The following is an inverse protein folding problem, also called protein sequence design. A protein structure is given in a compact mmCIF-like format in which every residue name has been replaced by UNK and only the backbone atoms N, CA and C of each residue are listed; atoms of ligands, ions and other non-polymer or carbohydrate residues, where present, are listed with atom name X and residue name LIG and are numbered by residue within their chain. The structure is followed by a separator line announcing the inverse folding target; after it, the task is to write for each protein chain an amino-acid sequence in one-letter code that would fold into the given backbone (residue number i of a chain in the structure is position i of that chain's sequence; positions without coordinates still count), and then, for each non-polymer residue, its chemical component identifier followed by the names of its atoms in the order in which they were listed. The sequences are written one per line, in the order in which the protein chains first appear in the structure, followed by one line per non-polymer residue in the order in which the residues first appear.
data_IF_903034037788
#
_entry.id   IF_903034037788
#
_cell.length_a   1.000
_cell.length_b   1.000
_cell.length_c   1.000
_cell.angle_alpha   90.00
_cell.angle_beta   90.00
_cell.angle_gamma   90.00
#
_symmetry.space_group_name_H-M   'P 1'
#
loop_
_entity.id
_entity.type
_entity.pdbx_description
1 polymer ?
#
# COMPACT_ATOMS: atom_id res chain seq x y z
N UNK A 1 -33.63 14.29 25.57
CA UNK A 1 -32.56 14.67 24.91
C UNK A 1 -31.29 13.76 25.11
N UNK A 2 -31.25 12.56 24.34
CA UNK A 2 -30.57 11.67 24.61
C UNK A 2 -29.15 12.59 23.71
N UNK A 3 -27.83 12.05 24.64
CA UNK A 3 -26.37 12.33 24.45
C UNK A 3 -26.02 11.66 23.34
N UNK A 4 -25.77 12.56 21.84
CA UNK A 4 -24.77 11.40 20.57
C UNK A 4 -23.85 10.65 21.50
N UNK A 5 -23.61 9.73 21.73
CA UNK A 5 -22.57 9.02 22.17
C UNK A 5 -21.70 8.92 20.72
N UNK A 6 -20.74 9.32 21.11
CA UNK A 6 -19.15 9.16 20.58
C UNK A 6 -19.10 7.87 19.41
N UNK A 7 -19.56 7.97 18.45
CA UNK A 7 -19.57 6.73 17.34
C UNK A 7 -17.82 6.55 17.06
N UNK A 8 -16.95 7.13 17.70
CA UNK A 8 -15.68 7.08 17.04
C UNK A 8 -14.97 5.39 17.20
N UNK A 9 -15.63 4.88 18.50
CA UNK A 9 -15.42 3.62 18.92
C UNK A 9 -15.73 2.54 18.18
N UNK A 10 -16.10 2.68 16.60
CA UNK A 10 -16.97 1.81 15.82
C UNK A 10 -15.83 1.99 14.88
N UNK A 11 -15.51 2.68 14.24
CA UNK A 11 -14.81 3.09 12.85
C UNK A 11 -13.42 3.08 13.27
N UNK A 12 -13.07 3.51 14.24
CA UNK A 12 -11.37 3.97 14.69
C UNK A 12 -11.35 5.34 13.90
N UNK A 13 -11.88 5.98 12.97
CA UNK A 13 -11.67 7.33 12.54
C UNK A 13 -13.61 8.21 12.50
N UNK A 14 -12.91 9.73 12.33
CA UNK A 14 -14.59 10.78 12.10
C UNK A 14 -14.91 10.59 10.55
N UNK A 15 -14.19 10.23 9.77
CA UNK A 15 -14.39 10.39 8.15
C UNK A 15 -15.91 10.01 8.10
N UNK A 16 -16.63 10.70 7.66
CA UNK A 16 -18.16 10.05 7.15
C UNK A 16 -18.02 10.25 5.68
N UNK A 17 -17.76 10.99 4.94
CA UNK A 17 -18.10 10.43 3.27
C UNK A 17 -16.92 11.78 2.56
N UNK A 18 -16.57 11.20 1.51
CA UNK A 18 -15.41 12.29 0.97
C UNK A 18 -16.26 12.04 -0.40
N UNK A 19 -16.61 13.27 -1.41
CA UNK A 19 -17.43 13.70 -2.68
C UNK A 19 -16.37 13.84 -3.43
N UNK A 20 -16.10 13.86 -4.55
CA UNK A 20 -15.82 14.46 -5.75
C UNK A 20 -16.37 14.77 -6.69
N UNK A 21 -16.23 16.34 -7.43
CA UNK A 21 -17.48 16.62 -8.58
C UNK A 21 -16.63 17.27 -9.59
N UNK A 22 -16.78 17.15 -10.73
CA UNK A 22 -15.99 17.09 -11.81
C UNK A 22 -15.06 16.29 -12.43
N UNK A 23 -14.75 14.97 -11.45
CA UNK A 23 -13.78 13.86 -11.91
C UNK A 23 -13.78 13.89 -13.07
N UNK A 24 -12.78 13.99 -13.97
CA UNK A 24 -12.39 14.41 -15.70
C UNK A 24 -13.43 14.75 -16.38
N UNK A 25 -14.42 16.30 -15.71
CA UNK A 25 -14.80 17.02 -15.96
C UNK A 25 -16.26 16.83 -16.18
N UNK A 26 -16.64 15.26 -15.98
CA UNK A 26 -17.86 14.91 -16.15
C UNK A 26 -18.44 14.13 -14.78
N UNK A 27 -17.71 13.30 -13.90
CA UNK A 27 -17.83 11.99 -12.87
C UNK A 27 -18.31 13.17 -11.58
N UNK A 28 -19.18 12.73 -10.76
CA UNK A 28 -19.37 12.63 -9.31
C UNK A 28 -19.15 11.25 -9.01
N UNK A 29 -17.98 10.90 -7.95
CA UNK A 29 -17.65 10.05 -7.08
C UNK A 29 -17.85 10.72 -5.73
N UNK A 30 -18.82 9.88 -4.89
CA UNK A 30 -19.05 10.03 -3.85
C UNK A 30 -18.34 8.64 -2.60
N UNK A 31 -17.63 8.53 -1.54
CA UNK A 31 -17.23 7.52 -1.01
C UNK A 31 -17.65 7.78 0.52
N UNK A 32 -18.67 6.99 0.75
CA UNK A 32 -18.97 6.57 2.08
C UNK A 32 -18.41 5.83 3.32
N UNK A 33 -17.58 6.00 4.16
CA UNK A 33 -16.82 5.34 4.78
C UNK A 33 -17.74 4.64 6.40
N UNK A 34 -18.45 4.12 6.00
CA UNK A 34 -19.42 3.43 7.15
C UNK A 34 -18.98 2.07 7.32
N UNK A 35 -17.68 1.45 6.84
CA UNK A 35 -17.00 0.29 7.35
C UNK A 35 -15.63 0.48 7.47
N UNK A 36 -15.33 -0.40 8.57
CA UNK A 36 -13.88 -0.33 8.66
C UNK A 36 -12.85 -0.68 7.33
N UNK A 37 -13.11 -1.09 6.41
CA UNK A 37 -12.86 -1.63 4.98
C UNK A 37 -13.75 -1.11 3.96
N UNK A 38 -13.31 -0.30 3.16
CA UNK A 38 -13.92 0.15 1.59
C UNK A 38 -13.28 -0.05 0.54
N UNK A 39 -13.99 -0.87 -0.40
CA UNK A 39 -12.84 -1.66 -1.20
C UNK A 39 -13.56 -0.43 -2.68
N UNK A 40 -12.68 -0.13 -3.18
CA UNK A 40 -12.80 0.63 -4.61
C UNK A 40 -12.63 -0.17 -6.01
N UNK A 41 -14.01 -0.68 -6.44
CA UNK A 41 -13.94 -1.33 -8.01
C UNK A 41 -14.33 -0.61 -8.71
N UNK A 42 -13.84 -1.31 -10.18
CA UNK A 42 -13.88 -0.37 -11.37
C UNK A 42 -13.18 -0.98 -12.36
N UNK A 43 -13.39 -0.84 -13.78
CA UNK A 43 -12.16 -1.53 -14.68
C UNK A 43 -10.71 -0.61 -15.23
N UNK A 44 -10.18 -1.14 -15.42
CA UNK A 44 -8.60 -0.45 -15.17
C UNK A 44 -9.23 0.78 -15.99
N UNK A 45 -8.29 1.66 -15.81
CA UNK A 45 -8.19 2.97 -16.39
C UNK A 45 -9.32 3.80 -15.67
N UNK A 46 -10.51 3.96 -14.99
CA UNK A 46 -11.41 4.67 -14.45
C UNK A 46 -11.07 5.49 -13.55
N UNK A 47 -9.63 5.57 -13.14
CA UNK A 47 -9.18 6.48 -12.30
C UNK A 47 -9.49 6.46 -10.79
N UNK A 48 -9.45 5.51 -10.33
CA UNK A 48 -9.12 4.55 -8.81
C UNK A 48 -7.53 5.00 -8.19
N UNK A 49 -6.71 5.26 -9.15
CA UNK A 49 -5.64 5.51 -8.70
C UNK A 49 -5.63 7.27 -8.48
N UNK A 50 -6.79 7.79 -9.17
CA UNK A 50 -7.20 9.76 -9.14
C UNK A 50 -7.52 9.54 -8.15
N UNK A 51 -9.03 8.96 -7.53
CA UNK A 51 -9.44 8.99 -6.61
C UNK A 51 -8.64 8.76 -5.43
N UNK A 52 -8.23 7.60 -5.34
CA UNK A 52 -7.07 7.74 -4.04
C UNK A 52 -6.53 8.92 -3.68
N UNK A 53 -5.81 9.13 -4.85
CA UNK A 53 -4.26 10.28 -4.70
C UNK A 53 -5.10 11.90 -3.95
N UNK A 54 -6.52 11.88 -4.85
CA UNK A 54 -7.35 13.28 -4.74
C UNK A 54 -7.45 13.09 -2.80
N UNK A 55 -8.27 11.84 -2.44
CA UNK A 55 -8.62 11.74 -1.00
C UNK A 55 -6.92 12.13 -0.50
N UNK A 56 -6.29 11.09 -0.86
CA UNK A 56 -4.96 11.01 -0.03
C UNK A 56 -4.40 12.62 0.11
N UNK A 57 -4.13 13.35 -0.79
CA UNK A 57 -3.92 14.84 -0.80
C UNK A 57 -4.46 15.88 0.06
N UNK A 58 -5.79 15.85 0.00
CA UNK A 58 -6.91 15.96 0.91
C UNK A 58 -6.79 15.57 2.47
N UNK A 59 -6.86 14.56 2.59
CA UNK A 59 -6.45 14.24 3.98
C UNK A 59 -4.99 14.17 4.54
N UNK A 60 -4.62 14.31 4.23
CA UNK A 60 -3.10 14.57 4.16
C UNK A 60 -2.65 16.65 4.19
N UNK A 61 -3.93 17.26 4.26
CA UNK A 61 -3.95 18.75 4.01
C UNK A 61 -2.31 19.22 2.86
N UNK A 62 -2.19 18.28 2.04
CA UNK A 62 -0.85 18.40 0.97
C UNK A 62 -2.20 19.02 -0.38
N UNK A 63 -3.02 19.76 -0.24
CA UNK A 63 -3.47 20.99 -1.08
C UNK A 63 -2.95 21.13 -3.09
N UNK A 64 -1.62 21.71 -2.75
CA UNK A 64 -1.31 21.93 -3.97
C UNK A 64 -0.81 20.72 -4.45
N UNK A 65 -0.40 19.71 -4.09
CA UNK A 65 -0.93 18.31 -4.86
C UNK A 65 -1.93 17.80 -5.85
N UNK A 66 -3.15 18.90 -5.09
CA UNK A 66 -4.20 18.41 -6.21
C UNK A 66 -4.16 19.47 -6.96
N UNK A 67 -3.88 20.19 -7.93
CA UNK A 67 -4.11 21.22 -8.83
C UNK A 67 -3.90 21.01 -10.32
N UNK A 68 -2.72 19.33 -10.12
CA UNK A 68 -3.10 18.91 -11.54
C UNK A 68 -4.11 17.38 -11.52
N UNK A 69 -5.03 17.26 -10.67
CA UNK A 69 -5.71 16.40 -10.57
C UNK A 69 -6.89 17.31 -11.14
N UNK A 70 -7.72 16.04 -11.95
CA UNK A 70 -8.95 16.53 -12.98
C UNK A 70 -10.37 16.19 -11.51
N UNK A 71 -10.46 17.59 -10.84
CA UNK A 71 -11.53 17.62 -10.50
C UNK A 71 -12.19 19.51 -10.22
N UNK A 72 -13.45 19.59 -9.86
CA UNK A 72 -13.64 20.73 -9.78
C UNK A 72 -13.74 21.43 -8.35
N UNK A 73 -14.40 20.25 -7.29
CA UNK A 73 -14.67 20.41 -6.29
C UNK A 73 -14.71 19.54 -5.12
N UNK A 74 -14.49 19.81 -4.18
CA UNK A 74 -14.16 18.42 -3.32
C UNK A 74 -15.21 18.68 -1.99
N UNK A 75 -15.73 17.85 -1.23
CA UNK A 75 -16.47 17.66 -0.39
C UNK A 75 -16.20 17.03 0.76
N UNK A 76 -15.64 17.49 1.79
CA UNK A 76 -15.42 16.25 2.90
C UNK A 76 -16.54 16.73 4.17
N UNK A 77 -16.60 15.27 4.67
CA UNK A 77 -17.74 15.31 5.35
C UNK A 77 -17.55 14.79 6.88
N UNK A 78 -17.32 14.70 8.55
CA UNK A 78 -16.99 14.67 9.15
C UNK A 78 -18.32 13.43 9.90
N UNK A 79 -18.20 12.71 10.85
CA UNK A 79 -19.29 12.36 11.67
C UNK A 79 -20.06 12.81 12.39
N UNK A 80 -19.08 14.25 13.21
CA UNK A 80 -19.72 15.61 13.50
C UNK A 80 -20.69 16.34 12.80
N UNK A 81 -20.76 16.08 11.85
CA UNK A 81 -21.68 16.92 11.35
C UNK A 81 -21.15 18.27 10.57
N UNK A 82 -19.74 18.47 10.50
CA UNK A 82 -18.85 19.35 9.94
C UNK A 82 -18.67 19.13 8.52
N UNK A 83 -18.49 19.86 7.87
CA UNK A 83 -17.91 19.91 6.02
C UNK A 83 -17.14 20.99 6.20
N UNK A 84 -15.96 20.26 5.09
CA UNK A 84 -15.38 21.64 4.75
C UNK A 84 -15.12 21.35 2.71
N UNK A 85 -15.58 22.48 2.00
CA UNK A 85 -15.67 22.73 0.79
C UNK A 85 -14.18 23.10 0.32
N UNK A 86 -13.31 22.48 -0.64
CA UNK A 86 -12.33 22.62 -1.50
C UNK A 86 -12.66 22.96 -2.90
N UNK A 87 -12.67 24.28 -3.08
CA UNK A 87 -12.74 24.24 -5.17
C UNK A 87 -11.54 23.86 -5.76
N UNK A 88 -11.14 23.49 -6.82
CA UNK A 88 -10.09 23.69 -7.48
C UNK A 88 -9.79 25.23 -7.67
N UNK A 89 -10.43 26.22 -8.23
CA UNK A 89 -9.88 27.57 -7.83
C UNK A 89 -8.99 27.87 -6.90
N UNK A 90 -9.27 27.29 -5.72
CA UNK A 90 -9.00 28.01 -4.29
C UNK A 90 -7.79 27.40 -4.40
N UNK A 91 -7.05 26.42 -4.98
CA UNK A 91 -5.58 26.09 -4.70
C UNK A 91 -4.71 26.72 -6.14
N UNK A 92 -5.35 27.05 -7.47
CA UNK A 92 -4.80 28.01 -7.88
C UNK A 92 -4.08 29.24 -7.20
N UNK A 93 -4.53 29.86 -6.59
CA UNK A 93 -4.36 30.90 -5.89
C UNK A 93 -3.30 29.96 -5.17
N UNK A 94 -2.79 29.68 -4.36
CA UNK A 94 -2.09 28.71 -3.47
C UNK A 94 -0.44 28.83 -4.05
N UNK A 95 -0.48 28.13 -5.47
CA UNK A 95 0.47 28.21 -6.81
C UNK A 95 1.26 29.30 -7.16
N UNK A 96 -0.29 30.61 -7.15
CA UNK A 96 0.22 31.58 -8.29
C UNK A 96 1.34 32.34 -7.08
N UNK A 97 0.95 32.62 -6.23
CA UNK A 97 1.77 33.63 -4.79
C UNK A 97 3.18 33.20 -4.45
N UNK A 98 3.26 32.24 -4.90
CA UNK A 98 5.24 31.49 -4.51
C UNK A 98 5.78 32.32 -5.59
N UNK A 99 5.68 33.23 -6.38
CA UNK A 99 6.67 33.81 -7.37
C UNK A 99 7.27 35.63 -6.69
N UNK A 100 5.67 36.01 -5.45
CA UNK A 100 6.14 37.54 -5.76
C UNK A 100 6.05 38.53 -4.52
N UNK A 101 5.65 38.14 -3.38
CA UNK A 101 5.12 38.17 -2.21
C UNK A 101 5.75 37.95 -0.70
N UNK A 102 6.12 36.69 -0.95
CA UNK A 102 6.91 35.91 0.26
C UNK A 102 8.42 36.27 0.85
N UNK A 103 8.33 37.81 0.59
CA UNK A 103 9.59 38.32 1.51
C UNK A 103 9.03 39.12 2.65
N UNK A 104 8.45 38.43 3.75
CA UNK A 104 8.51 38.89 4.48
C UNK A 104 8.49 38.21 6.02
N UNK A 105 9.42 38.62 6.81
CA UNK A 105 9.52 37.89 8.37
C UNK A 105 8.87 37.89 9.29
N UNK A 106 7.46 38.31 8.53
CA UNK A 106 6.55 38.68 9.95
C UNK A 106 5.41 37.81 9.98
N UNK A 107 4.76 36.77 8.95
CA UNK A 107 4.09 35.56 8.80
C UNK A 107 4.24 35.03 10.10
N UNK A 108 5.36 34.62 10.17
CA UNK A 108 5.42 33.07 11.39
C UNK A 108 5.04 33.93 12.63
N UNK A 109 5.64 35.52 12.95
CA UNK A 109 5.50 36.07 13.88
C UNK A 109 3.88 36.34 14.37
N UNK A 110 3.12 36.70 12.82
CA UNK A 110 1.32 36.97 13.66
C UNK A 110 1.30 36.21 13.64
N UNK A 111 1.21 34.65 13.16
CA UNK A 111 0.95 33.45 13.39
C UNK A 111 1.11 32.70 15.06
N UNK A 112 2.06 33.30 15.60
CA UNK A 112 2.49 32.93 16.53
C UNK A 112 1.53 33.46 17.49
N UNK A 113 1.43 35.02 17.06
CA UNK A 113 0.71 35.96 18.17
C UNK A 113 -0.53 35.59 17.99
N UNK A 114 -1.33 35.16 16.79
CA UNK A 114 -2.98 34.60 16.96
C UNK A 114 -3.21 34.17 17.90
N UNK A 115 -1.91 32.68 18.34
CA UNK A 115 -1.98 31.55 19.21
C UNK A 115 -1.98 32.01 20.29
N UNK A 116 -1.33 33.18 20.68
CA UNK A 116 -1.05 33.47 22.02
C UNK A 116 -2.21 34.59 22.50
N UNK A 117 -1.97 35.56 21.94
CA UNK A 117 -2.82 36.71 22.00
C UNK A 117 -4.80 36.62 21.73
N UNK A 118 -4.85 35.82 20.91
CA UNK A 118 -6.22 34.85 21.25
C UNK A 118 -6.81 33.55 21.37
N UNK A 119 -7.94 33.49 21.78
CA UNK A 119 -8.45 32.32 22.46
C UNK A 119 -9.01 31.46 21.22
N UNK A 120 -9.57 30.63 21.45
CA UNK A 120 -10.37 30.14 20.24
C UNK A 120 -11.52 29.80 20.20
N UNK A 121 -12.63 31.10 20.82
CA UNK A 121 -13.55 31.32 20.16
C UNK A 121 -13.68 32.82 19.31
N UNK A 122 -12.53 34.15 19.44
CA UNK A 122 -11.78 34.42 18.75
C UNK A 122 -11.53 33.82 17.67
N UNK A 123 -10.47 32.94 17.69
CA UNK A 123 -10.18 32.27 16.53
C UNK A 123 -11.66 31.63 15.26
N UNK A 124 -12.23 30.63 16.08
CA UNK A 124 -13.65 30.37 15.49
C UNK A 124 -14.08 31.58 14.54
N UNK A 125 -14.30 32.57 15.64
CA UNK A 125 -15.59 33.67 14.84
C UNK A 125 -14.42 34.64 13.69
N UNK A 126 -13.80 34.67 13.43
CA UNK A 126 -12.53 34.79 12.75
C UNK A 126 -13.13 34.41 11.03
N UNK A 127 -12.66 33.03 11.85
CA UNK A 127 -12.56 31.68 10.55
C UNK A 127 -14.32 31.77 9.89
N UNK A 128 -15.40 31.83 10.61
CA UNK A 128 -17.07 32.11 10.30
C UNK A 128 -17.00 33.12 9.63
N UNK A 129 -16.76 34.16 10.37
CA UNK A 129 -17.61 35.63 10.29
C UNK A 129 -16.56 36.51 9.50
N UNK A 130 -15.35 36.14 9.43
CA UNK A 130 -14.34 37.77 8.69
C UNK A 130 -14.82 38.26 7.28
N UNK A 131 -15.60 37.74 6.37
CA UNK A 131 -15.83 37.63 5.40
C UNK A 131 -17.37 39.10 5.03
N UNK A 132 -17.96 38.60 6.51
CA UNK A 132 -19.49 38.95 6.44
C UNK A 132 -19.29 40.65 6.62
N UNK A 133 -19.94 41.33 6.21
CA UNK A 133 -19.84 43.05 6.66
C UNK A 133 -20.73 43.68 7.07
N UNK A 134 -21.70 42.72 7.92
CA UNK A 134 -22.51 43.77 8.72
C UNK A 134 -21.64 44.28 10.05
N UNK A 135 -22.34 45.36 10.62
CA UNK A 135 -21.56 46.13 11.54
C UNK A 135 -21.24 45.71 12.80
N UNK A 136 -22.11 44.67 13.42
CA UNK A 136 -21.92 44.33 14.61
C UNK A 136 -20.33 42.83 14.25
N UNK A 137 -20.28 42.41 13.31
CA UNK A 137 -19.46 41.72 13.07
C UNK A 137 -18.14 41.85 12.67
N UNK A 138 -17.92 42.93 12.05
CA UNK A 138 -16.92 44.45 11.74
C UNK A 138 -16.65 44.86 12.81
N UNK A 139 -17.13 45.19 13.91
CA UNK A 139 -16.69 46.00 15.07
C UNK A 139 -16.22 44.51 15.95
N UNK A 140 -16.64 43.43 15.81
CA UNK A 140 -15.68 42.79 16.31
C UNK A 140 -14.45 42.27 16.28
N UNK A 141 -14.45 42.40 14.60
CA UNK A 141 -12.93 42.10 13.96
C UNK A 141 -11.93 43.57 13.91
N UNK A 142 -12.70 43.97 14.45
CA UNK A 142 -11.82 45.28 14.47
C UNK A 142 -11.41 45.14 15.68
N UNK A 143 -11.80 44.69 17.05
CA UNK A 143 -11.90 44.67 18.21
C UNK A 143 -10.50 43.71 18.32
N UNK A 144 -11.04 42.45 17.51
CA UNK A 144 -9.70 41.76 17.53
C UNK A 144 -8.74 41.87 17.12
N UNK A 145 -8.33 42.58 15.89
CA UNK A 145 -7.37 43.36 15.00
C UNK A 145 -6.80 44.65 15.62
N UNK A 146 -7.16 45.08 16.91
CA UNK A 146 -7.02 46.02 17.92
C UNK A 146 -5.83 45.14 19.06
N UNK A 147 -6.86 44.49 19.50
CA UNK A 147 -5.63 43.50 20.38
C UNK A 147 -4.65 42.75 19.76
N UNK A 148 -4.69 42.28 18.33
CA UNK A 148 -3.18 41.89 17.76
C UNK A 148 -2.30 42.90 17.53
N UNK A 149 -2.63 44.00 17.16
CA UNK A 149 -1.78 44.77 16.95
C UNK A 149 -1.17 45.38 18.38
N UNK A 150 -2.09 45.66 19.30
CA UNK A 150 -1.09 46.05 20.56
C UNK A 150 -0.17 44.96 21.16
N UNK A 151 -0.68 43.90 21.22
CA UNK A 151 -0.33 42.64 21.49
C UNK A 151 1.20 42.24 20.87
N UNK A 152 1.44 42.84 19.93
CA UNK A 152 2.37 42.70 18.89
C UNK A 152 3.65 43.97 18.52
N UNK A 153 2.74 45.38 19.19
CA UNK A 153 3.10 46.48 18.77
C UNK A 153 3.73 46.32 16.44
N UNK A 154 2.58 45.86 16.08
CA UNK A 154 2.39 45.76 15.12
C UNK A 154 1.88 46.61 14.16
N UNK A 155 1.56 47.45 13.04
CA UNK A 155 0.75 48.52 12.60
C UNK A 155 -0.50 47.67 12.45
N UNK A 156 -1.80 48.42 12.65
CA UNK A 156 -3.18 47.49 11.93
C UNK A 156 -3.14 47.55 10.99
N UNK A 157 -2.49 48.05 9.61
CA UNK A 157 -2.62 47.48 8.50
C UNK A 157 -2.16 46.73 7.74
N UNK A 158 -0.81 46.33 8.85
CA UNK A 158 -0.35 44.85 8.65
C UNK A 158 -0.89 43.46 8.77
N UNK A 159 -1.78 43.63 10.13
CA UNK A 159 -2.76 42.84 10.66
C UNK A 159 -3.90 42.49 9.98
N UNK A 160 -4.78 44.14 9.55
CA UNK A 160 -5.73 43.61 8.61
C UNK A 160 -5.21 43.07 7.33
N UNK A 161 -3.81 43.30 6.82
CA UNK A 161 -3.54 42.84 5.44
C UNK A 161 -3.62 41.07 5.59
N UNK A 162 -2.64 40.70 6.70
CA UNK A 162 -2.80 39.29 7.13
C UNK A 162 -4.06 38.41 7.67
N UNK A 163 -4.59 39.26 8.45
CA UNK A 163 -6.07 38.89 8.83
C UNK A 163 -6.94 38.41 7.08
N UNK A 164 -6.68 39.27 6.24
CA UNK A 164 -7.38 39.22 4.72
C UNK A 164 -6.83 37.94 4.60
N UNK A 165 -5.72 37.96 4.15
CA UNK A 165 -5.09 36.59 3.39
C UNK A 165 -4.80 35.31 4.27
N UNK A 166 -5.19 35.60 5.39
CA UNK A 166 -6.05 33.97 6.43
C UNK A 166 -7.12 33.63 6.18
N UNK A 167 -8.12 34.62 6.54
CA UNK A 167 -9.80 34.43 6.97
C UNK A 167 -10.30 34.86 5.59
N UNK A 168 -10.27 35.38 4.62
CA UNK A 168 -11.17 35.84 3.40
C UNK A 168 -10.61 35.25 2.66
N UNK A 169 -11.41 35.15 1.21
CA UNK A 169 -11.29 34.56 -0.31
C UNK A 169 -10.82 33.23 -0.46
N UNK A 170 -10.74 32.93 -0.96
CA UNK A 170 -10.04 31.61 -1.47
C UNK A 170 -9.12 31.06 -0.79
N UNK A 171 -8.27 32.08 -0.07
CA UNK A 171 -7.27 31.23 0.94
C UNK A 171 -7.76 31.03 2.37
N UNK A 172 -8.51 31.94 2.80
CA UNK A 172 -9.86 31.40 4.20
C UNK A 172 -10.46 30.51 3.78
N UNK A 173 -10.80 29.79 2.86
CA UNK A 173 -11.31 28.97 2.38
C UNK A 173 -10.38 27.35 2.54
N UNK A 174 -9.71 27.31 2.29
CA UNK A 174 -8.48 26.51 2.36
C UNK A 174 -8.28 26.47 3.76
N UNK A 175 -7.76 27.28 4.49
CA UNK A 175 -7.01 27.37 5.90
C UNK A 175 -8.48 26.76 6.92
N UNK A 176 -9.38 27.00 6.98
CA UNK A 176 -10.48 26.46 7.20
C UNK A 176 -10.48 24.97 6.69
N UNK A 177 -10.23 24.79 5.86
CA UNK A 177 -9.90 23.38 5.27
C UNK A 177 -9.22 22.75 5.82
N UNK A 178 -8.02 23.32 6.21
CA UNK A 178 -6.88 22.66 6.82
C UNK A 178 -6.79 22.67 8.28
N UNK A 179 -7.87 23.69 8.78
CA UNK A 179 -8.02 23.35 10.12
C UNK A 179 -8.76 22.70 10.67
N UNK A 180 -10.24 22.59 10.05
CA UNK A 180 -11.21 21.72 10.33
C UNK A 180 -10.60 19.98 9.86
N UNK A 181 -9.95 19.92 8.79
CA UNK A 181 -9.58 18.37 8.87
C UNK A 181 -8.25 18.18 9.66
N UNK A 182 -7.39 19.11 9.96
CA UNK A 182 -6.53 18.91 11.05
C UNK A 182 -7.30 18.30 12.16
N UNK A 183 -8.15 19.16 12.84
CA UNK A 183 -8.89 18.89 14.00
C UNK A 183 -9.76 17.74 14.40
N UNK A 184 -10.63 17.59 13.30
CA UNK A 184 -11.31 16.34 12.76
C UNK A 184 -10.11 14.83 12.47
N UNK A 185 -9.39 14.81 12.04
CA UNK A 185 -8.95 13.69 11.58
C UNK A 185 -7.39 13.69 12.50
N UNK A 186 -7.30 13.37 14.00
CA UNK A 186 -6.42 13.22 14.58
C UNK A 186 -5.40 11.59 14.46
N UNK A 187 -5.31 11.55 12.95
CA UNK A 187 -4.43 10.12 12.79
C UNK A 187 -3.63 10.47 11.82
N UNK A 188 -2.69 9.22 12.00
CA UNK A 188 -2.02 9.04 10.74
C UNK A 188 -1.92 8.27 9.74
N UNK A 189 -2.06 9.04 8.32
CA UNK A 189 -2.71 8.19 7.17
C UNK A 189 -1.17 7.61 6.28
N UNK A 190 -1.33 6.39 6.45
CA UNK A 190 -0.69 5.60 5.51
C UNK A 190 -1.33 5.73 4.09
N UNK A 191 0.24 5.83 3.37
CA UNK A 191 -0.53 5.47 1.80
C UNK A 191 0.53 4.13 1.03
N UNK A 192 -0.20 3.51 1.08
CA UNK A 192 0.69 2.19 0.14
C UNK A 192 0.38 1.54 -0.90
N UNK A 193 1.50 2.34 -2.00
CA UNK A 193 1.05 1.96 -3.64
C UNK A 193 1.30 0.29 -3.36
N UNK A 194 1.22 0.07 -4.72
CA UNK A 194 2.05 -1.13 -5.16
C UNK A 194 3.41 -1.51 -5.72
N UNK A 195 3.94 -2.14 -5.34
CA UNK A 195 4.83 -2.69 -5.94
C UNK A 195 5.46 -1.86 -7.43
N UNK A 196 4.63 -2.06 -8.39
CA UNK A 196 4.15 -1.81 -10.17
C UNK A 196 4.31 0.07 -9.97
N UNK A 197 3.27 0.33 -8.99
CA UNK A 197 3.39 1.98 -8.93
C UNK A 197 4.58 2.56 -8.49
N UNK A 198 4.90 1.88 -7.48
CA UNK A 198 6.59 2.58 -6.79
C UNK A 198 7.40 2.52 -8.01
N UNK A 199 7.27 1.46 -8.79
CA UNK A 199 8.37 1.26 -10.18
C UNK A 199 7.61 2.40 -11.20
N UNK A 200 6.78 2.57 -11.78
CA UNK A 200 6.19 3.63 -12.26
C UNK A 200 6.82 5.03 -12.04
N UNK A 201 7.03 5.36 -10.72
CA UNK A 201 6.99 6.38 -10.05
C UNK A 201 8.52 7.19 -10.47
N UNK A 202 9.29 5.82 -10.10
CA UNK A 202 10.73 5.85 -10.05
C UNK A 202 11.54 6.11 -11.56
N UNK A 203 10.97 5.53 -12.18
CA UNK A 203 11.41 5.36 -13.71
C UNK A 203 10.64 7.26 -14.15
N UNK A 204 9.51 7.47 -14.01
CA UNK A 204 8.87 9.73 -13.78
C UNK A 204 10.37 10.10 -13.66
N UNK A 205 10.87 9.56 -12.98
CA UNK A 205 12.03 10.23 -11.98
C UNK A 205 13.25 10.77 -12.81
N UNK A 206 13.35 9.81 -13.78
CA UNK A 206 14.41 9.96 -14.53
C UNK A 206 15.69 8.84 -13.61
N UNK A 207 15.10 7.94 -12.49
CA UNK A 207 15.86 7.01 -12.70
C UNK A 207 16.01 5.85 -14.02
N UNK A 208 16.75 6.61 -14.61
CA UNK A 208 17.45 5.67 -15.92
C UNK A 208 17.94 4.47 -15.70
N UNK A 209 17.62 3.56 -16.13
CA UNK A 209 18.21 2.61 -16.63
C UNK A 209 19.10 1.82 -16.13
N UNK A 210 20.00 1.99 -15.18
CA UNK A 210 21.22 1.88 -14.39
C UNK A 210 21.05 2.06 -13.06
N UNK A 211 20.28 1.49 -12.66
CA UNK A 211 20.38 1.20 -10.75
C UNK A 211 21.20 -0.56 -11.71
N UNK A 212 22.46 -0.44 -12.07
CA UNK A 212 22.93 -1.81 -11.84
C UNK A 212 23.28 -2.54 -10.92
N UNK A 213 22.03 -3.00 -10.60
CA UNK A 213 22.00 -4.15 -9.29
C UNK A 213 23.35 -4.77 -8.80
N UNK A 214 23.80 -4.03 -7.57
CA UNK A 214 25.14 -4.86 -7.04
C UNK A 214 24.59 -6.09 -6.40
N UNK A 215 25.59 -7.14 -7.01
CA UNK A 215 25.52 -8.55 -6.76
C UNK A 215 25.33 -8.58 -5.38
N UNK A 216 25.09 -8.16 -4.25
CA UNK A 216 25.66 -8.42 -3.07
C UNK A 216 23.74 -8.32 -2.14
N UNK A 217 23.43 -9.46 -2.07
CA UNK A 217 22.24 -9.54 -1.79
C UNK A 217 21.46 -8.75 -0.19
N UNK A 218 22.10 -7.79 0.03
CA UNK A 218 21.97 -7.39 2.03
C UNK A 218 21.28 -6.03 1.32
N UNK A 219 19.80 -5.68 0.40
CA UNK A 219 19.12 -4.61 0.82
C UNK A 219 18.00 -5.36 1.46
N UNK A 220 17.57 -4.86 2.52
CA UNK A 220 16.34 -4.96 3.98
C UNK A 220 14.88 -4.60 2.61
N UNK A 221 15.08 -3.88 1.23
CA UNK A 221 13.95 -3.34 0.68
C UNK A 221 13.69 -3.90 -0.67
N UNK A 222 13.15 -4.91 -1.48
CA UNK A 222 12.95 -4.44 -2.51
C UNK A 222 11.90 -3.62 -3.31
N UNK A 223 12.03 -3.18 -4.20
CA UNK A 223 11.29 -1.57 -4.71
C UNK A 223 10.73 -1.96 -5.82
N UNK A 224 10.49 -2.54 -6.64
CA UNK A 224 9.71 -3.20 -7.59
C UNK A 224 9.20 -4.54 -7.78
N UNK A 225 8.43 -4.71 -8.89
CA UNK A 225 7.83 -5.56 -9.37
C UNK A 225 8.94 -6.70 -9.75
N UNK A 226 10.20 -5.80 -10.44
CA UNK A 226 11.14 -6.89 -11.44
C UNK A 226 11.67 -7.39 -10.03
N UNK A 227 12.22 -6.76 -9.14
CA UNK A 227 12.69 -7.29 -8.11
C UNK A 227 12.05 -8.86 -7.27
N UNK A 228 10.95 -8.36 -6.99
CA UNK A 228 10.07 -9.72 -6.73
C UNK A 228 10.50 -11.05 -7.89
N UNK A 229 9.96 -10.67 -9.26
CA UNK A 229 10.22 -11.72 -10.52
C UNK A 229 11.83 -11.92 -10.80
N UNK A 230 13.13 -11.29 -10.47
CA UNK A 230 13.75 -11.68 -10.53
C UNK A 230 14.41 -12.52 -9.23
N UNK A 231 13.81 -12.36 -7.85
CA UNK A 231 14.02 -13.50 -6.86
C UNK A 231 13.23 -14.46 -7.09
N UNK A 232 12.05 -14.32 -7.57
CA UNK A 232 11.26 -15.80 -7.95
C UNK A 232 12.16 -16.95 -8.91
N UNK A 233 12.70 -16.06 -9.91
CA UNK A 233 13.63 -16.85 -11.03
C UNK A 233 14.67 -17.46 -10.58
N UNK A 234 15.51 -16.55 -9.49
CA UNK A 234 16.65 -17.04 -9.06
C UNK A 234 16.12 -17.88 -8.09
N UNK A 235 15.17 -17.96 -7.21
CA UNK A 235 14.32 -19.41 -6.57
C UNK A 235 13.74 -20.50 -7.43
N UNK A 236 13.60 -20.02 -8.64
CA UNK A 236 13.18 -21.48 -9.33
C UNK A 236 14.40 -22.04 -9.87
N UNK A 237 15.59 -21.32 -10.25
CA UNK A 237 16.49 -21.83 -10.97
C UNK A 237 17.72 -22.55 -9.68
N UNK A 238 17.38 -22.08 -8.24
CA UNK A 238 18.30 -22.82 -7.26
C UNK A 238 17.36 -24.11 -6.94
N UNK A 239 16.06 -23.98 -7.37
CA UNK A 239 14.99 -25.70 -7.52
C UNK A 239 15.91 -26.39 -8.31
N UNK A 240 15.63 -25.91 -9.15
CA UNK A 240 16.40 -26.73 -10.65
C UNK A 240 17.46 -27.11 -10.64
N UNK A 241 18.17 -26.59 -10.31
CA UNK A 241 19.73 -26.82 -10.41
C UNK A 241 19.65 -27.61 -9.27
N UNK A 242 19.35 -27.40 -7.83
CA UNK A 242 19.23 -28.51 -6.99
C UNK A 242 19.10 -29.70 -7.52
N UNK A 243 18.00 -30.03 -8.46
CA UNK A 243 16.84 -31.00 -8.29
C UNK A 243 18.27 -32.30 -9.23
N UNK A 244 18.71 -31.23 -10.09
CA UNK A 244 19.64 -32.08 -11.27
C UNK A 244 21.12 -32.70 -10.67
N UNK A 245 21.50 -31.55 -9.83
CA UNK A 245 22.43 -32.41 -8.67
C UNK A 245 22.31 -33.70 -7.98
N UNK A 246 21.22 -33.45 -7.47
CA UNK A 246 20.28 -34.70 -6.35
C UNK A 246 20.20 -35.91 -7.09
N UNK A 247 19.56 -35.42 -8.64
CA UNK A 247 18.90 -36.66 -9.29
C UNK A 247 20.48 -37.56 -9.75
N UNK A 248 21.11 -36.08 -10.45
CA UNK A 248 22.67 -37.43 -10.95
C UNK A 248 23.10 -37.70 -9.89
N UNK A 249 23.07 -37.42 -8.44
CA UNK A 249 24.20 -38.08 -7.56
C UNK A 249 23.30 -39.70 -6.82
N UNK A 250 21.95 -39.17 -7.30
CA UNK A 250 21.37 -40.64 -6.75
C UNK A 250 21.42 -41.54 -7.82
N UNK A 251 21.64 -41.32 -9.20
CA UNK A 251 22.00 -41.55 -10.60
C UNK A 251 23.63 -42.90 -10.20
N UNK A 252 24.18 -41.45 -9.68
CA UNK A 252 25.55 -42.22 -9.28
C UNK A 252 25.54 -43.50 -8.41
N UNK A 253 25.12 -43.24 -7.88
CA UNK A 253 25.11 -43.92 -6.49
C UNK A 253 23.90 -45.18 -6.77
N UNK A 254 23.26 -45.26 -7.70
CA UNK A 254 22.90 -46.43 -7.82
C UNK A 254 23.65 -47.63 -9.21
N UNK A 255 24.30 -47.10 -9.93
CA UNK A 255 25.39 -47.82 -10.60
C UNK A 255 26.39 -48.07 -9.88
N UNK A 256 26.61 -47.84 -8.85
CA UNK A 256 27.34 -48.41 -7.59
C UNK A 256 26.75 -49.75 -6.98
N UNK A 257 25.58 -49.50 -7.02
CA UNK A 257 25.08 -50.33 -5.64
C UNK A 257 24.52 -51.34 -6.76
N UNK A 258 24.63 -51.14 -8.30
CA UNK A 258 24.40 -52.46 -9.21
C UNK A 258 25.46 -53.27 -9.49
N UNK A 259 26.67 -52.33 -9.32
CA UNK A 259 28.03 -53.49 -9.12
C UNK A 259 28.44 -54.25 -7.72
N UNK A 260 27.93 -53.68 -6.59
CA UNK A 260 28.39 -54.34 -5.32
C UNK A 260 27.32 -54.95 -4.68
N UNK A 261 25.91 -55.47 -5.29
CA UNK A 261 24.87 -56.23 -4.85
C UNK A 261 23.10 -55.92 -4.82
N UNK A 262 23.14 -56.80 -3.46
CA UNK A 262 21.99 -56.00 -3.10
C UNK A 262 21.46 -55.21 -2.29
N UNK A 263 20.90 -54.03 -2.64
CA UNK A 263 20.62 -52.73 -1.99
C UNK A 263 20.28 -52.82 -0.73
N UNK A 264 21.01 -52.08 0.35
CA UNK A 264 20.45 -51.82 1.66
C UNK A 264 19.47 -50.51 1.18
N UNK A 265 18.44 -51.32 1.38
CA UNK A 265 17.10 -50.35 1.39
C UNK A 265 16.52 -49.74 3.10
N UNK A 266 16.85 -48.44 3.02
CA UNK A 266 15.83 -47.28 4.54
C UNK A 266 14.78 -47.47 4.79
N UNK A 267 14.60 -48.39 5.71
CA UNK A 267 13.32 -48.89 6.01
C UNK A 267 12.27 -47.70 6.68
N UNK A 268 12.94 -46.80 6.77
CA UNK A 268 11.61 -45.30 7.52
C UNK A 268 11.89 -44.30 6.34
N UNK A 269 12.25 -44.77 5.45
CA UNK A 269 11.95 -43.68 3.45
C UNK A 269 10.99 -44.76 2.93
N UNK A 270 10.69 -46.37 3.73
CA UNK A 270 9.96 -47.40 2.74
C UNK A 270 8.33 -46.60 3.55
N UNK A 271 8.29 -46.50 4.79
CA UNK A 271 6.82 -45.66 5.22
C UNK A 271 6.52 -44.32 4.90
N UNK A 272 7.20 -43.74 4.06
CA UNK A 272 7.15 -42.30 3.31
C UNK A 272 6.40 -42.55 1.99
N UNK A 273 6.74 -43.87 1.45
CA UNK A 273 6.51 -43.98 0.21
C UNK A 273 4.49 -44.33 0.23
N UNK A 274 4.46 -43.05 -0.50
CA UNK A 274 2.44 -43.10 -0.51
C UNK A 274 2.13 -42.75 -1.97
N UNK A 275 0.88 -43.12 -2.43
CA UNK A 275 0.48 -42.64 -3.69
C UNK A 275 0.41 -41.64 -4.08
N UNK A 276 0.66 -40.56 -3.68
CA UNK A 276 0.12 -39.11 -3.68
C UNK A 276 1.81 -38.38 -3.99
N UNK A 277 2.52 -38.87 -3.54
CA UNK A 277 4.37 -38.31 -3.39
C UNK A 277 4.70 -39.16 -4.57
N UNK A 278 4.58 -40.45 -4.80
CA UNK A 278 4.39 -41.01 -6.25
C UNK A 278 4.18 -40.15 -7.05
N UNK A 279 2.77 -40.10 -7.19
CA UNK A 279 2.26 -39.31 -8.56
C UNK A 279 3.17 -37.88 -8.93
N UNK A 280 3.56 -37.64 -7.76
CA UNK A 280 4.30 -36.08 -8.00
C UNK A 280 5.88 -36.44 -8.52
N UNK A 281 6.42 -37.53 -7.65
CA UNK A 281 7.68 -37.80 -8.49
C UNK A 281 7.43 -38.41 -10.01
N UNK A 282 6.74 -39.05 -10.51
CA UNK A 282 6.47 -40.12 -11.76
C UNK A 282 6.25 -38.78 -12.92
N UNK A 283 5.64 -37.51 -12.04
CA UNK A 283 5.05 -36.59 -13.38
C UNK A 283 6.44 -35.95 -13.27
N UNK A 284 7.34 -35.74 -12.19
CA UNK A 284 8.61 -35.16 -12.33
C UNK A 284 9.66 -35.70 -13.43
N UNK A 285 9.67 -36.58 -13.60
CA UNK A 285 10.62 -37.71 -14.25
C UNK A 285 9.96 -37.18 -16.16
N UNK A 286 8.93 -37.34 -16.33
CA UNK A 286 7.99 -36.59 -17.70
C UNK A 286 7.87 -37.37 -18.43
N UNK A 287 8.21 -37.26 -19.76
CA UNK A 287 8.21 -38.15 -20.49
C UNK A 287 9.57 -39.36 -20.68
N UNK A 288 10.45 -39.39 -20.00
CA UNK A 288 11.13 -40.14 -19.92
C UNK A 288 11.03 -41.79 -19.36
N UNK A 289 9.43 -41.79 -18.71
CA UNK A 289 9.10 -42.89 -18.52
C UNK A 289 7.73 -42.81 -19.08
N UNK A 290 6.95 -44.15 -19.53
CA UNK A 290 6.02 -44.27 -20.43
C UNK A 290 4.55 -44.33 -19.49
N UNK A 291 3.68 -43.86 -19.52
CA UNK A 291 2.38 -44.20 -19.08
C UNK A 291 1.94 -45.05 -18.34
N UNK A 292 1.74 -46.35 -19.17
CA UNK A 292 2.24 -47.22 -19.04
C UNK A 292 2.53 -48.21 -17.72
N UNK A 293 4.09 -47.70 -17.18
CA UNK A 293 4.95 -48.04 -16.76
C UNK A 293 4.88 -47.42 -15.20
N UNK A 294 4.26 -45.95 -15.17
CA UNK A 294 3.73 -45.40 -14.02
C UNK A 294 2.56 -45.61 -13.51
N UNK A 295 1.63 -45.93 -13.91
CA UNK A 295 0.69 -46.48 -13.77
C UNK A 295 0.88 -48.13 -13.16
N UNK A 296 1.47 -49.08 -13.27
CA UNK A 296 2.20 -50.41 -13.35
C UNK A 296 3.06 -50.42 -11.57
N UNK A 297 4.00 -49.11 -11.82
CA UNK A 297 4.70 -48.50 -10.45
C UNK A 297 3.43 -48.17 -9.23
N UNK A 298 2.77 -47.39 -9.92
CA UNK A 298 1.84 -46.82 -8.60
C UNK A 298 1.00 -48.30 -7.99
N UNK A 299 0.21 -49.43 -9.37
CA UNK A 299 -0.20 -50.60 -9.05
C UNK A 299 0.49 -51.25 -7.71
N UNK A 300 1.69 -51.26 -7.91
CA UNK A 300 2.63 -52.54 -7.04
C UNK A 300 2.98 -51.94 -5.96
N UNK A 301 2.95 -50.67 -5.74
CA UNK A 301 3.24 -49.86 -4.24
C UNK A 301 1.61 -50.08 -3.57
N UNK A 302 0.47 -49.79 -4.50
CA UNK A 302 -1.05 -49.58 -4.26
C UNK A 302 -1.10 -51.19 -3.20
N UNK A 303 -0.99 -52.21 -4.34
CA UNK A 303 -0.58 -53.48 -4.08
C UNK A 303 -0.15 -54.33 -2.62
N UNK A 304 1.22 -53.46 -2.51
CA UNK A 304 2.05 -54.07 -1.92
C UNK A 304 2.88 -54.99 -2.31
N UNK A 305 2.47 -55.56 -3.30
CA UNK A 305 3.49 -56.51 -4.30
C UNK A 305 4.95 -56.12 -4.04
N UNK A 306 5.41 -54.53 -4.13
CA UNK A 306 6.43 -54.33 -4.32
C UNK A 306 7.23 -54.11 -2.97
N UNK A 307 6.97 -55.07 -1.87
CA UNK A 307 7.71 -54.73 -0.23
C UNK A 307 8.13 -56.14 -0.02
N UNK A 308 6.86 -57.06 -0.95
CA UNK A 308 7.04 -58.62 -0.21
C UNK A 308 8.17 -59.44 -1.67
N UNK A 309 8.03 -59.32 -2.74
CA UNK A 309 8.62 -59.74 -3.99
C UNK A 309 10.16 -58.93 -4.24
N UNK A 310 11.21 -60.04 -4.00
CA UNK A 310 12.55 -59.57 -4.25
C UNK A 310 13.04 -59.69 -5.66
N UNK A 311 12.43 -59.55 -6.46
CA UNK A 311 12.76 -59.18 -7.72
C UNK A 311 12.60 -57.38 -7.90
N UNK A 312 11.57 -56.85 -7.03
CA UNK A 312 11.30 -55.37 -7.12
C UNK A 312 12.33 -54.53 -6.45
N UNK A 313 13.35 -55.56 -5.78
CA UNK A 313 14.09 -54.57 -4.58
C UNK A 313 15.07 -53.62 -5.27
N UNK A 314 15.22 -53.69 -6.53
CA UNK A 314 15.86 -52.62 -7.18
C UNK A 314 15.51 -51.34 -7.91
N UNK A 315 13.97 -51.73 -7.71
CA UNK A 315 12.96 -50.27 -7.90
C UNK A 315 12.51 -49.97 -6.55
N UNK A 316 12.53 -51.07 -5.92
CA UNK A 316 11.99 -50.12 -4.15
C UNK A 316 12.84 -49.55 -4.14
N UNK A 317 14.17 -49.63 -3.84
CA UNK A 317 15.15 -48.97 -3.72
C UNK A 317 15.27 -47.85 -4.33
N UNK A 318 15.00 -47.31 -6.10
CA UNK A 318 15.03 -46.15 -6.48
C UNK A 318 14.11 -45.21 -5.93
N UNK A 319 12.81 -45.53 -5.34
CA UNK A 319 11.61 -45.23 -5.36
C UNK A 319 11.96 -44.10 -3.95
N UNK A 320 12.77 -45.21 -3.11
CA UNK A 320 12.97 -44.34 -1.72
C UNK A 320 13.94 -43.44 -1.70
N UNK A 321 14.77 -43.51 -2.63
CA UNK A 321 15.80 -42.52 -3.36
C UNK A 321 15.34 -41.44 -3.48
N UNK A 322 14.59 -41.43 -4.07
CA UNK A 322 13.20 -40.54 -5.54
C UNK A 322 12.65 -39.68 -4.49
N UNK A 323 12.01 -40.45 -3.04
CA UNK A 323 11.08 -39.96 -2.15
C UNK A 323 12.09 -38.91 -1.13
N UNK A 324 13.72 -39.64 -1.15
CA UNK A 324 14.43 -38.76 -0.14
C UNK A 324 14.89 -37.31 -1.10
N UNK A 325 14.90 -37.05 -2.35
CA UNK A 325 14.59 -36.20 -2.85
C UNK A 325 13.72 -35.25 -2.98
N UNK A 326 12.43 -35.65 -3.09
CA UNK A 326 11.31 -35.05 -3.16
C UNK A 326 11.31 -34.55 -1.49
N UNK A 327 11.22 -35.05 0.04
CA UNK A 327 11.28 -34.46 1.29
C UNK A 327 12.25 -33.01 1.58
N UNK A 328 13.42 -33.50 0.45
CA UNK A 328 14.56 -32.10 0.52
C UNK A 328 13.84 -31.08 0.01
N UNK A 329 13.36 -30.95 -1.08
CA UNK A 329 12.66 -29.81 -1.84
C UNK A 329 11.03 -29.45 -1.72
N UNK A 330 10.47 -30.59 -0.92
CA UNK A 330 9.16 -30.01 -0.21
C UNK A 330 9.08 -28.80 0.74
N UNK A 331 10.49 -28.56 1.57
CA UNK A 331 10.33 -27.33 1.88
C UNK A 331 10.63 -25.78 1.04
N UNK A 332 10.95 -25.79 -0.06
CA UNK A 332 11.27 -25.40 -1.08
C UNK A 332 9.56 -24.95 -1.95
N UNK A 333 9.26 -25.61 -2.12
CA UNK A 333 8.19 -25.78 -3.34
C UNK A 333 7.04 -24.89 -1.97
N UNK A 334 6.41 -25.90 -0.82
CA UNK A 334 5.32 -25.07 -0.14
C UNK A 334 5.81 -23.67 0.07
N UNK A 335 7.06 -23.21 0.22
CA UNK A 335 7.16 -21.77 0.32
C UNK A 335 6.59 -21.04 -1.02
N UNK A 336 6.43 -21.24 -2.17
CA UNK A 336 6.30 -20.74 -3.34
C UNK A 336 4.75 -21.32 -3.15
N UNK A 337 3.91 -22.60 -3.04
CA UNK A 337 2.73 -22.64 -3.00
C UNK A 337 1.96 -21.53 -2.31
N UNK A 338 2.91 -21.81 -1.17
CA UNK A 338 2.17 -20.94 0.03
C UNK A 338 2.10 -19.22 -0.51
N UNK A 339 2.99 -18.88 -1.51
CA UNK A 339 2.91 -17.35 -1.80
C UNK A 339 1.72 -17.18 -3.56
N UNK A 340 1.74 -18.22 -3.75
CA UNK A 340 0.83 -18.56 -4.86
C UNK A 340 -0.97 -18.64 -4.54
N UNK A 341 -1.15 -19.28 -2.92
CA UNK A 341 -2.27 -19.25 -2.56
C UNK A 341 -2.61 -17.69 -1.41
N UNK A 342 -1.88 -17.11 -1.62
CA UNK A 342 -2.18 -15.28 -0.68
C UNK A 342 -2.55 -14.55 -1.75
#
# INVERSE_FOLDING_TARGET
MGEATNDNSIFGHNLHSFVIEGLFEKNRVELVFDDQINILIGENGLGKTTILNILYYTLTRKFKNLYHLPFNRLIITFRTGLSAEILKEDIEELIDDNQLYYRSIDKHRIDRAIQNVLDDDEILFLQDNYDLRDEVTQARVNEIRKKLAYGMNFPQGQIRRYLTLKYSGKRGRINKANDLIKNELNSEILYFPTYRRIEEELHKLGALDQIELPHDDNRLIQFGMQDVNASFNLILERIKNSSIEEFSAVTGEMLSQYLEGAPSIDQDLLEKINVEILNIILERVGENITSENKLRIIELVSSKEIFDNQDYQYLLNFLTKLVKIYDNQRSLDNKIKGFGNM
#
